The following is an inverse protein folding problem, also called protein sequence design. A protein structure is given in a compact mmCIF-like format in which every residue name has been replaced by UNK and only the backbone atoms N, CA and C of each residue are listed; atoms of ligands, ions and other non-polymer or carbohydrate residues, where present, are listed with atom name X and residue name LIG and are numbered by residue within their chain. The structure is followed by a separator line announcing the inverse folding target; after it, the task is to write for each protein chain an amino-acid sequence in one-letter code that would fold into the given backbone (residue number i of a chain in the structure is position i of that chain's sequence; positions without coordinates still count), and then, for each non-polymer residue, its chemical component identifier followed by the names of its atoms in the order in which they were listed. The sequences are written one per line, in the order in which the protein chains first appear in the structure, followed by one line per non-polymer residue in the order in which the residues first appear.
data_IF_880345485654
#
_entry.id   IF_880345485654
#
_cell.length_a   1.000
_cell.length_b   1.000
_cell.length_c   1.000
_cell.angle_alpha   90.00
_cell.angle_beta   90.00
_cell.angle_gamma   90.00
#
_symmetry.space_group_name_H-M   'P 1'
#
loop_
_entity.id
_entity.type
_entity.pdbx_description
1 polymer ?
#
# COMPACT_ATOMS: atom_id res chain seq x y z
N UNK A 1 9.23 -11.69 -30.04
CA UNK A 1 9.13 -11.39 -29.13
C UNK A 1 7.56 -11.07 -28.48
N UNK A 2 6.74 -11.91 -28.35
CA UNK A 2 5.26 -11.27 -28.51
C UNK A 2 4.67 -9.98 -28.35
N UNK A 3 3.70 -9.59 -28.30
CA UNK A 3 3.69 -8.31 -27.60
C UNK A 3 3.49 -8.28 -26.03
N UNK A 4 2.88 -9.16 -25.53
CA UNK A 4 2.58 -9.51 -24.36
C UNK A 4 4.11 -9.39 -23.21
N UNK A 5 5.04 -9.97 -23.97
CA UNK A 5 6.82 -9.77 -22.95
C UNK A 5 6.77 -7.75 -23.70
N UNK A 6 6.55 -7.58 -24.77
CA UNK A 6 7.24 -6.25 -24.95
C UNK A 6 6.00 -5.71 -24.21
N UNK A 7 5.36 -5.37 -24.06
CA UNK A 7 4.47 -4.81 -22.42
C UNK A 7 4.60 -4.96 -21.27
N UNK A 8 4.60 -6.41 -20.90
CA UNK A 8 5.14 -6.76 -19.78
C UNK A 8 6.50 -6.02 -19.18
N UNK A 9 7.74 -5.91 -20.39
CA UNK A 9 9.00 -5.41 -20.22
C UNK A 9 8.97 -4.12 -19.74
N UNK A 10 7.74 -3.41 -20.79
CA UNK A 10 8.00 -1.95 -20.35
C UNK A 10 7.07 -1.30 -19.41
N UNK A 11 5.92 -2.18 -18.91
CA UNK A 11 5.32 -2.01 -17.28
C UNK A 11 6.89 -2.25 -16.33
N UNK A 12 7.09 -3.23 -16.80
CA UNK A 12 8.68 -3.64 -15.26
C UNK A 12 9.55 -2.13 -15.62
N UNK A 13 10.36 -1.98 -16.62
CA UNK A 13 11.14 -0.66 -16.69
C UNK A 13 10.38 0.63 -16.26
N UNK A 14 9.18 0.47 -16.73
CA UNK A 14 8.73 1.97 -15.97
C UNK A 14 8.23 1.96 -14.30
N UNK A 15 8.60 0.87 -13.61
CA UNK A 15 7.67 0.67 -12.36
C UNK A 15 9.28 0.38 -11.59
N UNK A 16 10.79 0.24 -12.28
CA UNK A 16 11.88 0.30 -12.10
C UNK A 16 12.60 1.92 -12.08
N UNK A 17 12.30 2.52 -12.77
CA UNK A 17 12.07 4.01 -13.03
C UNK A 17 11.88 4.59 -12.27
N UNK A 18 10.55 4.39 -11.31
CA UNK A 18 10.23 5.43 -10.43
C UNK A 18 10.73 4.69 -8.80
N UNK A 19 10.90 3.38 -8.89
CA UNK A 19 10.82 2.82 -7.88
C UNK A 19 12.85 3.19 -7.21
N UNK A 20 14.05 3.30 -8.78
CA UNK A 20 14.89 3.67 -8.51
C UNK A 20 15.05 5.33 -8.40
N UNK A 21 14.06 6.00 -8.83
CA UNK A 21 13.90 7.64 -8.07
C UNK A 21 13.54 7.25 -6.60
N UNK A 22 12.65 7.05 -6.13
CA UNK A 22 12.13 6.90 -4.41
C UNK A 22 13.03 6.00 -3.70
N UNK A 23 14.20 5.44 -4.08
CA UNK A 23 15.29 4.76 -3.15
C UNK A 23 16.45 6.24 -3.55
N UNK A 24 16.16 6.96 -4.13
CA UNK A 24 17.36 8.15 -4.26
C UNK A 24 16.64 9.37 -3.20
N UNK A 25 15.57 9.63 -2.98
CA UNK A 25 14.71 9.74 -2.85
C UNK A 25 14.40 9.98 -1.20
N UNK A 26 14.09 8.65 -0.88
CA UNK A 26 14.71 8.44 0.49
C UNK A 26 16.12 8.28 1.18
N UNK A 27 17.14 8.21 0.39
CA UNK A 27 18.46 8.04 0.50
C UNK A 27 18.63 9.55 0.80
N UNK A 28 18.10 10.46 0.09
CA UNK A 28 17.93 11.63 0.30
C UNK A 28 17.61 12.80 1.58
N UNK A 29 16.79 11.97 2.41
CA UNK A 29 15.99 12.05 3.70
C UNK A 29 16.82 11.67 5.03
N UNK A 30 17.95 11.05 4.66
CA UNK A 30 18.82 10.87 5.79
C UNK A 30 19.44 11.44 6.53
N UNK A 31 19.10 11.20 8.23
CA UNK A 31 19.49 12.62 8.85
C UNK A 31 18.84 13.77 8.99
N UNK A 32 17.59 13.83 7.91
CA UNK A 32 16.72 14.80 8.33
C UNK A 32 15.48 14.64 8.94
N UNK A 33 15.26 15.37 10.36
CA UNK A 33 14.54 14.88 11.55
C UNK A 33 13.10 15.33 11.11
N UNK A 34 12.44 14.33 11.13
CA UNK A 34 10.67 14.25 10.97
C UNK A 34 10.00 15.97 12.03
N UNK A 35 9.33 16.31 11.64
CA UNK A 35 8.61 18.03 12.29
C UNK A 35 7.40 17.20 12.79
N UNK A 36 6.97 16.42 12.96
CA UNK A 36 5.43 15.84 13.54
C UNK A 36 5.59 14.22 13.37
N UNK A 37 4.80 13.30 14.53
CA UNK A 37 4.76 12.32 15.01
C UNK A 37 3.95 12.10 13.23
N UNK A 38 3.03 12.16 12.42
CA UNK A 38 2.61 12.07 11.28
C UNK A 38 3.49 11.63 10.28
N UNK A 39 4.91 12.48 10.06
CA UNK A 39 5.99 12.39 9.48
C UNK A 39 6.95 11.04 9.74
N UNK A 40 7.06 11.00 10.72
CA UNK A 40 7.88 9.61 11.42
C UNK A 40 6.83 8.31 11.03
N UNK A 41 5.50 8.24 10.90
CA UNK A 41 4.94 7.77 10.52
C UNK A 41 4.90 7.52 9.11
N UNK A 42 5.09 8.17 7.93
CA UNK A 42 4.92 8.64 6.98
C UNK A 42 6.28 7.93 6.53
N UNK A 43 7.28 8.19 6.94
CA UNK A 43 8.85 7.86 6.66
C UNK A 43 8.73 6.31 6.44
N UNK A 44 8.12 5.83 7.98
CA UNK A 44 8.05 4.39 8.21
C UNK A 44 7.13 3.21 7.02
N UNK A 45 5.92 3.85 7.19
CA UNK A 45 5.27 3.28 6.17
C UNK A 45 5.66 3.52 4.70
N UNK A 46 6.86 4.28 4.12
CA UNK A 46 7.00 4.42 2.86
C UNK A 46 8.23 3.51 2.42
N UNK A 47 8.89 3.46 4.14
CA UNK A 47 9.87 2.27 3.26
C UNK A 47 9.50 0.95 3.70
N UNK A 48 8.26 0.84 4.37
CA UNK A 48 7.60 -0.55 4.03
C UNK A 48 7.25 -0.78 2.87
N UNK A 49 6.28 0.72 1.97
CA UNK A 49 6.22 0.21 0.95
C UNK A 49 7.30 0.24 -0.66
N UNK A 50 8.58 0.78 0.03
CA UNK A 50 9.46 0.34 -1.34
C UNK A 50 10.22 -0.47 -0.83
N UNK A 51 9.96 -1.61 0.49
CA UNK A 51 10.32 -3.06 0.61
C UNK A 51 9.41 -3.84 -0.20
N UNK A 52 7.94 -3.67 0.22
CA UNK A 52 7.15 -4.08 -0.97
C UNK A 52 7.33 -4.17 -2.72
N UNK A 53 7.84 -2.81 -2.98
CA UNK A 53 8.36 -3.04 -4.52
C UNK A 53 9.60 -3.29 -4.76
N UNK A 54 10.27 -3.29 -4.03
CA UNK A 54 11.95 -4.01 -4.56
C UNK A 54 11.44 -5.63 -4.13
N UNK A 55 10.71 -6.07 -3.15
CA UNK A 55 10.49 -7.29 -3.32
C UNK A 55 9.87 -7.98 -4.76
N UNK A 56 8.64 -6.95 -5.21
CA UNK A 56 7.98 -7.61 -6.43
C UNK A 56 9.08 -7.75 -7.50
N UNK A 57 10.01 -6.89 -7.92
CA UNK A 57 10.90 -6.85 -8.89
C UNK A 57 11.39 -7.95 -8.68
N UNK A 58 12.15 -8.30 -7.47
CA UNK A 58 12.86 -9.18 -7.59
C UNK A 58 12.15 -10.79 -7.64
N UNK A 59 10.91 -11.10 -7.40
CA UNK A 59 10.34 -12.14 -7.52
C UNK A 59 9.79 -12.38 -8.44
N UNK A 60 9.51 -11.11 -9.36
CA UNK A 60 8.96 -10.79 -11.30
C UNK A 60 10.44 -11.56 -11.69
N UNK A 61 9.58 -12.10 -13.01
CA UNK A 61 10.72 -12.63 -14.12
C UNK A 61 11.40 -11.41 -15.07
N UNK A 62 12.61 -11.65 -15.32
CA UNK A 62 13.43 -10.73 -15.07
C UNK A 62 13.55 -11.07 -16.62
N UNK A 63 14.21 -9.83 -17.40
CA UNK A 63 14.36 -9.50 -19.03
C UNK A 63 14.91 -10.90 -19.55
N UNK A 64 15.71 -11.17 -18.85
CA UNK A 64 16.48 -12.82 -19.09
C UNK A 64 15.38 -14.07 -18.85
N UNK A 65 14.37 -14.17 -18.87
CA UNK A 65 13.80 -14.97 -18.34
C UNK A 65 14.37 -16.54 -18.64
N UNK A 66 14.63 -17.47 -17.30
CA UNK A 66 15.60 -18.14 -16.75
C UNK A 66 14.54 -19.49 -17.37
N UNK A 67 14.38 -19.80 -18.69
CA UNK A 67 14.03 -20.62 -19.52
C UNK A 67 13.95 -22.34 -19.27
N UNK A 68 14.51 -22.04 -18.07
CA UNK A 68 15.06 -23.01 -17.06
C UNK A 68 13.79 -23.09 -15.88
N UNK A 69 13.43 -22.29 -15.42
CA UNK A 69 12.30 -22.48 -14.56
C UNK A 69 10.62 -22.01 -14.99
N UNK A 70 10.23 -23.04 -14.97
CA UNK A 70 8.49 -23.15 -15.40
C UNK A 70 7.96 -22.98 -13.92
N UNK A 71 7.85 -22.42 -13.06
CA UNK A 71 7.40 -22.20 -11.78
C UNK A 71 7.43 -20.65 -11.77
N UNK A 72 6.09 -19.96 -12.73
CA UNK A 72 6.58 -18.50 -12.03
C UNK A 72 5.44 -18.43 -10.92
N UNK A 73 5.78 -17.58 -9.59
CA UNK A 73 5.16 -17.40 -8.14
C UNK A 73 3.95 -16.27 -8.52
N UNK A 74 3.20 -16.42 -9.39
CA UNK A 74 2.20 -15.42 -9.57
C UNK A 74 1.65 -14.93 -8.63
N UNK A 75 1.07 -15.72 -7.73
CA UNK A 75 0.60 -15.81 -5.86
C UNK A 75 0.83 -14.70 -5.22
N UNK A 76 2.27 -14.75 -5.28
CA UNK A 76 3.47 -13.94 -4.34
C UNK A 76 3.37 -12.39 -4.59
N UNK A 77 3.56 -13.14 -6.33
CA UNK A 77 3.70 -11.15 -6.73
C UNK A 77 2.22 -10.40 -6.60
N UNK A 78 1.27 -11.12 -6.74
CA UNK A 78 -0.40 -10.56 -6.18
C UNK A 78 0.08 -9.82 -4.89
N UNK A 79 -0.01 -11.01 -4.11
CA UNK A 79 -0.08 -10.67 -2.58
C UNK A 79 0.85 -9.35 -2.01
N UNK A 80 2.29 -9.54 -2.77
CA UNK A 80 3.04 -8.38 -2.87
C UNK A 80 2.65 -6.83 -3.17
N UNK A 81 1.81 -7.19 -4.25
CA UNK A 81 1.20 -5.91 -5.14
C UNK A 81 0.62 -5.37 -4.13
N UNK A 82 -0.68 -6.48 -3.33
CA UNK A 82 -1.48 -5.87 -2.76
C UNK A 82 -1.29 -5.06 -1.55
N UNK A 83 -0.33 -6.15 -1.16
CA UNK A 83 0.39 -5.62 0.23
C UNK A 83 0.88 -3.69 -0.29
N UNK A 84 1.65 -3.73 -1.32
CA UNK A 84 1.67 -2.58 -1.72
C UNK A 84 0.93 -1.33 -1.18
N UNK A 85 -0.39 -1.90 -2.17
CA UNK A 85 -1.51 -0.91 -2.47
C UNK A 85 -2.17 -0.25 -0.87
N UNK A 86 -2.08 -1.88 0.07
CA UNK A 86 -2.51 -1.10 1.16
C UNK A 86 -1.60 -0.58 1.99
N UNK A 87 -0.08 -0.46 1.41
CA UNK A 87 0.44 0.11 2.57
C UNK A 87 0.35 1.41 1.95
N UNK A 88 0.15 1.85 0.71
CA UNK A 88 -0.06 3.16 0.53
C UNK A 88 -1.77 3.91 0.89
N UNK A 89 -2.26 2.73 1.28
CA UNK A 89 -3.79 3.42 1.79
C UNK A 89 -3.28 3.61 3.26
N UNK A 90 -2.98 2.85 3.49
CA UNK A 90 -2.25 3.70 5.02
C UNK A 90 -1.37 5.01 5.12
N UNK A 91 -0.63 4.81 4.23
CA UNK A 91 0.71 6.24 3.90
C UNK A 91 -0.82 7.43 3.91
N UNK A 92 -1.20 7.40 2.89
CA UNK A 92 -1.57 8.52 3.00
C UNK A 92 -2.73 9.09 3.88
N UNK A 93 -3.50 7.57 4.23
CA UNK A 93 -4.35 8.11 5.80
C UNK A 93 -3.72 8.79 6.78
N UNK A 94 -2.20 8.50 6.86
CA UNK A 94 -1.47 8.79 8.45
C UNK A 94 -0.72 10.20 7.81
N UNK A 95 -0.03 10.35 6.63
CA UNK A 95 1.16 11.47 6.40
C UNK A 95 0.51 12.65 5.80
N UNK A 96 0.26 12.15 4.39
CA UNK A 96 -0.04 12.56 2.88
C UNK A 96 -1.57 13.63 3.16
N UNK A 97 -2.15 12.88 3.48
CA UNK A 97 -3.37 13.57 3.16
C UNK A 97 -3.29 14.68 4.19
N UNK A 98 -3.99 15.97 3.32
CA UNK A 98 -4.04 17.57 3.48
C UNK A 98 -5.29 17.48 4.70
N UNK A 99 -5.33 17.31 5.66
CA UNK A 99 -6.37 17.52 6.83
C UNK A 99 -5.55 18.45 7.84
N UNK A 100 -6.56 19.15 8.89
CA UNK A 100 -6.06 19.73 10.05
C UNK A 100 -5.44 19.14 11.30
N UNK A 101 -4.67 19.68 12.13
CA UNK A 101 -3.67 18.80 13.08
C UNK A 101 -4.79 18.08 14.00
N UNK A 102 -6.09 18.46 14.09
CA UNK A 102 -6.71 18.06 15.06
C UNK A 102 -7.25 16.50 14.29
N UNK A 103 -7.50 16.53 13.23
CA UNK A 103 -8.12 14.94 12.24
C UNK A 103 -7.10 13.93 12.19
N UNK A 104 -5.42 15.17 11.82
CA UNK A 104 -3.98 13.55 12.38
C UNK A 104 -3.94 13.29 13.54
N UNK A 105 -4.37 14.02 14.73
CA UNK A 105 -4.31 13.35 15.85
C UNK A 105 -5.56 12.26 15.60
N UNK A 106 -6.44 12.59 16.00
CA UNK A 106 -7.34 11.83 15.69
C UNK A 106 -7.11 10.18 15.21
N UNK A 107 -7.09 10.67 13.90
CA UNK A 107 -6.27 9.03 12.81
C UNK A 107 -5.41 8.49 13.81
N UNK A 108 -4.02 9.27 14.45
CA UNK A 108 -3.34 8.88 15.06
C UNK A 108 -3.95 7.51 16.13
N UNK A 109 -4.98 7.90 16.61
CA UNK A 109 -5.32 7.71 17.79
C UNK A 109 -5.86 6.02 17.00
N UNK A 110 -6.88 6.27 16.30
CA UNK A 110 -7.43 5.02 15.69
C UNK A 110 -6.24 4.42 15.41
N UNK A 111 -4.94 4.37 14.73
CA UNK A 111 -3.80 3.82 14.38
C UNK A 111 -3.36 3.03 15.06
N UNK A 112 -3.13 3.75 16.35
CA UNK A 112 -2.41 3.30 17.63
C UNK A 112 -3.12 2.47 18.44
N UNK A 113 -4.44 2.67 18.45
CA UNK A 113 -5.24 1.62 19.10
C UNK A 113 -5.73 0.54 18.13
N UNK A 114 -6.21 0.35 17.26
CA UNK A 114 -5.97 -0.43 16.22
C UNK A 114 -4.90 -1.66 16.27
N UNK A 115 -3.69 -1.00 16.42
CA UNK A 115 -1.96 -1.51 16.48
C UNK A 115 -1.63 -2.51 18.19
N UNK A 116 -2.26 -1.49 18.95
CA UNK A 116 -2.09 -2.29 20.47
C UNK A 116 -3.45 -3.57 20.76
N UNK A 117 -4.65 -3.37 20.29
CA UNK A 117 -5.49 -4.13 20.62
C UNK A 117 -5.51 -5.15 19.51
N UNK A 118 -4.51 -5.11 18.36
CA UNK A 118 -4.05 -6.29 17.54
C UNK A 118 -2.99 -7.02 18.53
N UNK A 119 -1.86 -6.34 19.04
CA UNK A 119 -0.86 -6.83 19.66
C UNK A 119 -1.54 -7.30 21.04
N UNK A 120 -2.00 -7.28 21.87
CA UNK A 120 -2.75 -7.90 23.15
C UNK A 120 -3.60 -8.68 22.17
N UNK A 121 -4.20 -9.00 21.36
CA UNK A 121 -5.39 -10.25 21.01
C UNK A 121 -4.12 -11.38 21.07
N UNK A 122 -3.29 -10.78 20.06
CA UNK A 122 -2.16 -12.11 19.14
C UNK A 122 -1.33 -12.61 20.89
N UNK A 123 -0.90 -11.62 21.65
CA UNK A 123 -0.44 -12.02 22.85
C UNK A 123 -1.02 -13.10 23.39
N UNK A 124 -2.21 -12.53 23.67
CA UNK A 124 -3.51 -13.72 24.86
C UNK A 124 -3.95 -14.58 24.27
N UNK A 125 -3.85 -14.61 22.90
CA UNK A 125 -4.29 -16.16 22.16
C UNK A 125 -3.09 -16.78 21.88
N UNK A 126 -1.13 -16.27 22.10
CA UNK A 126 -0.68 -17.21 22.09
C UNK A 126 -0.14 -17.94 23.83
N UNK A 127 -0.91 -17.12 24.43
CA UNK A 127 -0.73 -17.68 26.18
C UNK A 127 0.65 -17.00 26.78
N UNK A 128 1.05 -16.15 26.00
CA UNK A 128 2.20 -15.47 26.68
C UNK A 128 2.41 -14.60 28.21
N UNK A 129 2.84 -15.12 28.89
CA UNK A 129 2.96 -14.78 30.13
C UNK A 129 3.88 -13.45 30.55
N UNK A 130 4.68 -12.86 29.23
CA UNK A 130 5.31 -11.66 29.68
C UNK A 130 4.40 -10.30 30.42
N UNK A 131 4.91 -9.72 30.88
CA UNK A 131 4.01 -8.50 32.28
C UNK A 131 3.81 -7.51 30.93
N UNK A 132 4.40 -7.32 29.89
CA UNK A 132 4.10 -5.97 29.15
C UNK A 132 2.87 -6.80 28.03
N UNK A 133 2.35 -7.89 28.24
CA UNK A 133 0.69 -8.41 27.75
C UNK A 133 -0.10 -7.67 28.86
N UNK A 134 -0.19 -7.32 30.24
CA UNK A 134 -1.06 -6.51 30.73
C UNK A 134 -0.68 -5.04 30.37
N UNK A 135 0.49 -4.64 30.28
CA UNK A 135 0.54 -3.25 29.75
C UNK A 135 0.16 -2.78 28.92
N UNK A 136 0.08 -3.83 27.44
CA UNK A 136 -0.59 -3.51 26.52
C UNK A 136 -2.18 -3.23 26.58
N UNK A 137 -2.45 -4.39 27.59
CA UNK A 137 -4.13 -4.23 27.92
C UNK A 137 -4.54 -2.85 28.32
N UNK A 138 -3.75 -2.18 29.12
CA UNK A 138 -4.12 -1.13 29.93
C UNK A 138 -3.72 0.20 28.48
N UNK A 139 -3.18 0.38 27.82
CA UNK A 139 -2.71 1.30 26.73
C UNK A 139 -3.89 0.88 26.19
N UNK A 140 -4.53 -0.56 25.69
CA UNK A 140 -6.12 -0.17 24.63
C UNK A 140 -6.76 0.42 25.46
N UNK A 141 -7.29 0.38 26.67
CA UNK A 141 -8.32 1.08 27.35
C UNK A 141 -7.95 2.23 27.67
N UNK A 142 -6.44 3.00 27.66
CA UNK A 142 -6.01 4.50 27.48
C UNK A 142 -6.48 5.15 26.44
N UNK A 143 -6.26 4.78 25.19
CA UNK A 143 -6.02 4.88 23.82
C UNK A 143 -8.00 5.15 23.70
N UNK A 144 -8.75 4.16 23.56
CA UNK A 144 -10.17 3.43 23.65
C UNK A 144 -10.78 5.07 24.26
N UNK A 145 -10.57 5.45 25.37
CA UNK A 145 -11.02 6.42 26.10
C UNK A 145 -10.30 7.60 25.37
N UNK A 146 -9.22 8.07 24.76
CA UNK A 146 -9.02 9.34 24.28
C UNK A 146 -9.85 8.84 22.70
N UNK A 147 -9.98 8.17 22.08
CA UNK A 147 -10.43 8.13 21.23
C UNK A 147 -12.10 8.74 21.24
N UNK A 148 -12.80 7.74 22.09
CA UNK A 148 -14.06 8.37 22.39
C UNK A 148 -14.38 9.68 23.16
N UNK A 149 -13.30 10.02 23.75
CA UNK A 149 -13.67 11.43 24.29
C UNK A 149 -13.05 12.20 23.45
N UNK A 150 -12.92 12.32 21.99
CA UNK A 150 -12.03 13.24 20.32
C UNK A 150 -13.10 14.15 20.33
N UNK A 151 -12.76 15.28 20.19
CA UNK A 151 -14.15 16.10 19.59
C UNK A 151 -14.62 15.12 18.11
N UNK A 152 -13.80 14.81 17.43
CA UNK A 152 -13.96 14.25 16.02
C UNK A 152 -14.67 13.11 15.83
N UNK A 153 -14.92 12.30 17.17
CA UNK A 153 -15.68 11.20 17.16
C UNK A 153 -16.81 11.25 17.05
N UNK A 154 -17.79 12.55 16.83
CA UNK A 154 -19.03 12.91 16.13
C UNK A 154 -19.30 12.25 14.65
N UNK A 155 -17.81 12.75 13.70
CA UNK A 155 -17.54 12.63 12.38
C UNK A 155 -17.52 10.41 12.29
N UNK A 156 -17.47 9.90 12.80
CA UNK A 156 -17.64 8.51 13.23
C UNK A 156 -19.45 8.28 13.28
N UNK A 157 -19.67 6.56 12.51
CA UNK A 157 -20.50 6.54 12.37
C UNK A 157 -21.21 5.69 13.74
N UNK A 158 -22.31 5.17 13.73
CA UNK A 158 -22.95 4.88 15.30
C UNK A 158 -22.54 3.13 15.14
N UNK A 159 -22.67 2.74 14.06
CA UNK A 159 -22.08 1.56 13.94
C UNK A 159 -20.68 1.42 14.56
N UNK A 160 -19.84 2.47 13.88
CA UNK A 160 -18.11 2.60 13.90
C UNK A 160 -17.93 3.03 15.68
N UNK A 161 -18.98 3.48 16.62
CA UNK A 161 -18.53 3.92 17.77
C UNK A 161 -18.87 2.53 18.93
N UNK A 162 -20.35 2.17 18.25
CA UNK A 162 -20.80 0.83 18.75
C UNK A 162 -19.48 -0.18 18.96
N UNK A 163 -18.81 -0.55 17.27
CA UNK A 163 -17.77 -1.33 17.28
C UNK A 163 -16.54 -1.08 18.46
N UNK A 164 -16.23 0.08 18.41
CA UNK A 164 -15.17 0.40 19.52
C UNK A 164 -15.62 0.72 20.86
N UNK A 165 -16.48 0.56 21.29
CA UNK A 165 -17.35 0.15 22.51
C UNK A 165 -16.85 -1.46 22.93
N UNK A 166 -17.62 -1.65 21.62
CA UNK A 166 -17.64 -3.32 22.22
C UNK A 166 -15.82 -4.18 21.77
N UNK A 167 -15.25 -3.46 21.26
CA UNK A 167 -13.97 -3.33 21.41
C UNK A 167 -13.31 -3.83 20.06
N UNK A 168 -14.15 -3.98 19.31
CA UNK A 168 -13.74 -3.86 17.42
C UNK A 168 -13.26 -2.85 17.30
N UNK A 169 -11.83 -2.60 17.06
CA UNK A 169 -11.05 -1.55 16.18
C UNK A 169 -10.40 -2.12 15.17
N UNK A 170 -11.31 -0.98 14.16
CA UNK A 170 -10.74 -0.69 12.79
C UNK A 170 -9.60 -0.02 12.49
N UNK A 171 -8.49 -0.07 11.63
CA UNK A 171 -7.33 0.82 11.49
C UNK A 171 -8.06 2.07 10.41
N UNK A 172 -8.96 2.02 9.90
CA UNK A 172 -9.54 3.43 9.33
C UNK A 172 -11.06 4.17 9.88
N UNK A 173 -11.35 5.39 10.40
CA UNK A 173 -13.12 5.74 10.33
C UNK A 173 -13.18 5.76 9.15
N UNK A 174 -12.17 6.19 8.11
CA UNK A 174 -13.24 6.24 6.97
C UNK A 174 -13.53 5.15 6.14
N UNK A 175 -14.19 5.03 5.34
CA UNK A 175 -14.33 3.93 4.13
C UNK A 175 -13.28 4.30 3.08
N UNK A 176 -13.53 3.09 2.00
CA UNK A 176 -12.36 2.94 0.69
C UNK A 176 -12.58 4.19 0.02
N UNK A 177 -14.04 4.03 -0.42
CA UNK A 177 -14.34 4.98 -1.25
C UNK A 177 -14.32 6.34 -0.68
N UNK A 178 -14.03 7.03 0.47
CA UNK A 178 -14.15 8.31 1.40
C UNK A 178 -12.25 8.53 1.24
N UNK A 179 -11.45 7.74 1.00
CA UNK A 179 -10.20 7.65 1.14
C UNK A 179 -9.40 7.64 0.09
N UNK A 180 -9.98 6.94 -1.03
CA UNK A 180 -9.85 6.83 -2.31
C UNK A 180 -10.03 8.80 -3.41
N UNK A 181 -11.18 9.12 -2.77
CA UNK A 181 -11.21 10.34 -3.09
C UNK A 181 -10.50 11.34 -2.42
N UNK A 182 -10.11 11.63 -1.17
CA UNK A 182 -9.00 12.08 -0.51
C UNK A 182 -7.83 12.17 -1.61
N UNK A 183 -7.69 10.70 -1.25
CA UNK A 183 -6.45 10.60 -2.33
C UNK A 183 -5.88 10.99 -3.45
N UNK A 184 -7.00 11.37 -4.17
CA UNK A 184 -6.91 11.70 -5.83
C UNK A 184 -7.16 10.64 -6.59
N UNK A 185 -7.66 9.07 -5.82
CA UNK A 185 -7.49 7.88 -7.21
C UNK A 185 -8.91 7.67 -7.54
N UNK A 186 -9.00 7.39 -8.56
CA UNK A 186 -10.74 6.25 -8.83
C UNK A 186 -10.83 5.19 -7.99
N UNK A 187 -12.03 5.62 -7.52
CA UNK A 187 -12.18 4.20 -6.72
C UNK A 187 -12.44 2.79 -7.36
N UNK A 188 -13.13 2.83 -8.73
CA UNK A 188 -13.37 1.73 -9.25
C UNK A 188 -11.91 1.15 -10.10
N UNK A 189 -11.04 2.25 -10.47
CA UNK A 189 -9.25 1.66 -10.63
C UNK A 189 -9.45 0.48 -9.35
N UNK A 190 -8.89 1.17 -7.91
CA UNK A 190 -8.88 0.72 -6.92
C UNK A 190 -9.69 -0.69 -7.08
N UNK A 191 -10.84 -0.68 -6.49
CA UNK A 191 -11.69 -2.13 -6.59
C UNK A 191 -11.58 -2.88 -7.72
N UNK A 192 -10.96 -2.44 -8.62
CA UNK A 192 -10.52 -3.80 -9.63
C UNK A 192 -9.51 -3.99 -9.82
N UNK A 193 -8.15 -2.97 -9.23
CA UNK A 193 -6.62 -3.79 -8.61
C UNK A 193 -6.95 -4.58 -7.57
N UNK A 194 -7.63 -4.35 -6.85
CA UNK A 194 -7.68 -5.23 -5.66
C UNK A 194 -8.47 -6.62 -5.36
N UNK A 195 -9.70 -6.18 -6.56
CA UNK A 195 -10.28 -7.66 -6.50
C UNK A 195 -9.24 -8.31 -7.52
N UNK A 196 -8.85 -7.73 -8.40
CA UNK A 196 -7.89 -9.19 -9.47
C UNK A 196 -6.59 -9.68 -8.67
N UNK A 197 -6.19 -8.65 -7.89
CA UNK A 197 -5.01 -8.96 -7.28
C UNK A 197 -5.18 -9.97 -6.24
N UNK A 198 -6.91 -10.19 -5.22
CA UNK A 198 -7.31 -11.07 -4.34
C UNK A 198 -8.11 -12.58 -5.23
N UNK A 199 -8.25 -12.63 -6.50
CA UNK A 199 -8.49 -13.38 -7.24
C UNK A 199 -7.22 -14.57 -6.67
N UNK A 200 -5.68 -14.15 -6.73
CA UNK A 200 -4.49 -15.15 -6.77
C UNK A 200 -3.84 -15.47 -5.59
N UNK A 201 -4.38 -14.38 -4.58
CA UNK A 201 -3.95 -14.60 -3.13
C UNK A 201 -4.46 -15.50 -2.52
N UNK A 202 -5.68 -15.83 -2.34
CA UNK A 202 -6.39 -16.90 -1.71
C UNK A 202 -6.44 -18.22 -2.38
N UNK A 203 -6.20 -19.28 -1.78
CA UNK A 203 -6.16 -20.04 -2.04
C UNK A 203 -8.19 -20.57 -2.92
N UNK A 204 -8.45 -19.67 -3.51
CA UNK A 204 -9.96 -20.42 -3.96
C UNK A 204 -9.68 -20.97 -5.27
N UNK A 205 -11.43 -21.69 -5.50
CA UNK A 205 -11.36 -22.66 -7.09
C UNK A 205 -11.15 -21.36 -8.34
N UNK A 206 -10.62 -20.46 -8.32
CA UNK A 206 -10.31 -19.86 -9.46
C UNK A 206 -8.56 -19.49 -9.25
N UNK A 207 -8.06 -19.10 -8.44
CA UNK A 207 -6.51 -19.43 -8.32
C UNK A 207 -6.25 -20.90 -8.69
N UNK A 208 -6.57 -21.63 -8.28
CA UNK A 208 -6.30 -23.19 -8.31
C UNK A 208 -6.52 -23.37 -9.85
N UNK A 209 -6.95 -23.57 -10.23
CA UNK A 209 -7.63 -24.06 -11.43
C UNK A 209 -7.09 -23.29 -12.54
N UNK A 210 -6.54 -21.88 -12.42
CA UNK A 210 -5.78 -21.19 -13.18
C UNK A 210 -3.80 -21.60 -13.13
N UNK A 211 -3.42 -21.93 -11.53
CA UNK A 211 -2.11 -22.65 -11.48
C UNK A 211 -1.52 -23.47 -12.45
N UNK A 212 -2.76 -24.76 -12.62
CA UNK A 212 -2.31 -25.81 -13.39
C UNK A 212 -2.46 -25.46 -15.08
N UNK A 213 -3.29 -24.66 -15.43
CA UNK A 213 -2.63 -23.93 -16.79
C UNK A 213 -1.71 -23.19 -17.27
N UNK A 214 -0.80 -22.43 -15.97
CA UNK A 214 0.49 -21.72 -16.52
C UNK A 214 1.27 -22.54 -16.94
N UNK A 215 1.93 -22.12 -17.93
CA UNK A 215 2.82 -22.00 -18.56
C UNK A 215 4.10 -20.96 -18.58
N UNK A 216 5.08 -20.94 -17.73
CA UNK A 216 6.27 -20.26 -17.54
C UNK A 216 6.29 -19.40 -18.89
N UNK A 217 6.01 -17.84 -19.29
CA UNK A 217 6.45 -17.44 -20.71
C UNK A 217 5.27 -17.69 -21.43
N UNK A 218 3.87 -18.16 -21.25
CA UNK A 218 3.14 -18.00 -21.78
C UNK A 218 2.52 -16.67 -22.28
N UNK A 219 1.93 -16.44 -23.27
CA UNK A 219 1.92 -14.76 -23.14
C UNK A 219 0.44 -14.83 -22.34
N UNK A 220 0.15 -15.69 -21.67
CA UNK A 220 -1.52 -15.55 -21.00
C UNK A 220 -0.73 -15.16 -19.15
N UNK A 221 0.35 -15.73 -19.07
CA UNK A 221 1.29 -16.12 -17.74
C UNK A 221 2.21 -14.77 -17.95
N UNK A 222 2.74 -14.27 -18.94
CA UNK A 222 3.30 -12.74 -18.66
C UNK A 222 1.96 -11.60 -18.72
N UNK A 223 1.45 -11.84 -19.30
CA UNK A 223 0.21 -11.03 -19.26
C UNK A 223 -0.63 -10.73 -17.45
N UNK A 224 -1.00 -11.91 -17.05
CA UNK A 224 -0.61 -11.82 -15.40
C UNK A 224 0.46 -10.95 -14.58
N UNK A 225 1.42 -11.65 -14.46
CA UNK A 225 2.61 -10.69 -14.31
C UNK A 225 2.66 -9.29 -14.35
N UNK A 226 2.32 -8.95 -16.09
CA UNK A 226 2.16 -7.98 -16.07
C UNK A 226 1.18 -6.92 -15.47
N UNK A 227 0.12 -7.47 -14.73
CA UNK A 227 -1.08 -6.91 -14.59
C UNK A 227 -0.50 -6.52 -12.58
N UNK A 228 0.20 -7.56 -11.73
CA UNK A 228 0.64 -6.79 -10.74
C UNK A 228 1.72 -6.21 -11.19
N UNK A 229 2.29 -5.73 -11.51
CA UNK A 229 3.79 -4.55 -11.63
C UNK A 229 2.92 -3.14 -11.88
N UNK A 230 1.66 -3.55 -13.29
CA UNK A 230 0.70 -2.77 -13.92
C UNK A 230 0.16 -1.74 -12.65
N UNK A 231 -0.42 -2.30 -11.79
CA UNK A 231 -1.22 -1.89 -10.46
C UNK A 231 -0.45 -1.16 -9.40
N UNK A 232 1.14 -2.36 -9.22
CA UNK A 232 1.75 -1.53 -8.41
C UNK A 232 2.00 -0.24 -8.91
N UNK A 233 2.65 0.05 -10.01
CA UNK A 233 2.95 1.28 -10.79
C UNK A 233 2.22 2.62 -10.10
N UNK A 234 0.93 2.54 -10.39
CA UNK A 234 0.01 3.53 -10.19
C UNK A 234 0.38 3.92 -8.55
N UNK A 235 0.33 3.14 -7.90
CA UNK A 235 0.44 3.48 -6.20
C UNK A 235 1.62 3.71 -5.76
N UNK A 236 2.87 3.21 -6.33
CA UNK A 236 4.11 3.38 -6.06
C UNK A 236 4.53 5.34 -6.54
N UNK A 237 3.92 5.34 -7.69
CA UNK A 237 3.70 6.96 -8.21
C UNK A 237 3.21 8.04 -7.28
N UNK A 238 1.82 7.45 -7.04
CA UNK A 238 1.13 8.32 -5.96
C UNK A 238 1.77 8.50 -4.41
N UNK A 239 2.82 7.39 -3.94
CA UNK A 239 3.36 7.12 -2.59
C UNK A 239 4.55 8.42 -3.06
N UNK A 240 5.41 8.32 -4.06
CA UNK A 240 6.41 9.06 -4.44
C UNK A 240 6.17 10.56 -4.66
N UNK A 241 4.81 11.05 -5.12
CA UNK A 241 3.98 12.41 -5.13
C UNK A 241 3.69 12.76 -3.51
N UNK A 242 3.16 11.89 -3.06
CA UNK A 242 2.44 12.68 -1.62
C UNK A 242 4.23 12.53 -0.50
N UNK A 243 5.01 11.79 -0.85
CA UNK A 243 6.15 12.14 0.07
C UNK A 243 7.10 13.25 -1.00
N UNK A 244 7.27 13.31 -1.93
CA UNK A 244 7.51 14.99 -2.16
C UNK A 244 6.70 16.01 -1.65
N UNK A 245 5.69 15.92 -1.85
CA UNK A 245 4.52 17.03 -1.21
C UNK A 245 5.35 17.52 0.43
N UNK A 246 5.36 15.86 1.25
CA UNK A 246 5.33 16.25 2.70
C UNK A 246 6.94 16.99 2.82
N UNK A 247 8.26 16.05 2.11
CA UNK A 247 9.51 16.44 2.43
C UNK A 247 10.18 17.21 0.86
N UNK A 248 9.72 18.52 1.04
CA UNK A 248 9.94 19.32 -0.27
C UNK A 248 11.42 19.70 0.05
N UNK A 249 12.10 19.57 0.75
CA UNK A 249 13.43 20.00 0.89
C UNK A 249 14.55 18.90 0.80
N UNK A 250 15.38 19.45 -0.51
CA UNK A 250 16.64 18.29 -0.90
C UNK A 250 16.20 17.01 -1.71
N UNK A 251 15.00 17.03 -2.17
CA UNK A 251 14.20 15.49 -3.67
C UNK A 251 15.08 15.95 -4.41
N UNK A 252 16.07 14.93 -4.72
CA UNK A 252 16.54 14.85 -6.07
C UNK A 252 15.79 14.99 -6.96
N UNK A 253 16.52 15.87 -8.34
CA UNK A 253 15.87 15.76 -9.55
C UNK A 253 15.94 14.77 -10.30
N UNK A 254 14.51 14.57 -11.00
CA UNK A 254 13.92 13.46 -11.60
C UNK A 254 14.32 13.56 -13.39
N UNK A 255 14.88 12.74 -13.65
CA UNK A 255 15.08 13.08 -15.18
C UNK A 255 13.88 12.91 -15.72
N UNK A 256 14.06 13.45 -16.76
CA UNK A 256 12.92 13.67 -18.18
C UNK A 256 11.99 12.04 -18.36
N UNK A 257 12.55 11.10 -18.50
CA UNK A 257 11.90 10.16 -18.97
C UNK A 257 11.23 9.44 -18.03
N UNK A 258 11.89 8.94 -16.15
CA UNK A 258 11.24 9.30 -15.31
C UNK A 258 10.30 9.79 -14.68
N UNK A 259 10.53 11.01 -14.88
CA UNK A 259 9.21 12.11 -14.88
C UNK A 259 7.95 12.38 -16.03
N UNK A 260 8.16 11.84 -17.02
CA UNK A 260 6.92 11.50 -18.17
C UNK A 260 6.32 10.01 -17.84
N UNK A 261 6.93 9.26 -17.47
CA UNK A 261 6.26 8.19 -16.69
C UNK A 261 5.44 8.33 -15.38
N UNK A 262 5.69 8.38 -14.77
CA UNK A 262 5.74 9.20 -12.90
C UNK A 262 4.37 10.16 -13.35
N UNK A 263 4.34 11.10 -14.17
CA UNK A 263 3.30 11.72 -14.71
C UNK A 263 2.46 11.38 -15.23
N UNK A 264 2.10 9.77 -16.16
CA UNK A 264 0.98 9.19 -16.46
C UNK A 264 0.81 8.18 -15.37
N UNK A 265 1.26 8.03 -14.56
CA UNK A 265 0.68 6.62 -13.51
C UNK A 265 0.03 7.64 -12.63
N UNK A 266 0.61 8.78 -12.49
CA UNK A 266 -0.37 9.47 -11.68
C UNK A 266 -1.36 9.65 -12.38
N UNK A 267 -1.95 10.32 -13.62
CA UNK A 267 -3.17 10.22 -14.41
C UNK A 267 -3.99 8.79 -14.36
N UNK A 268 -3.44 8.10 -14.85
CA UNK A 268 -3.91 6.52 -14.74
C UNK A 268 -4.13 6.11 -13.33
N UNK A 269 -4.22 6.55 -12.29
CA UNK A 269 -4.51 6.46 -11.26
C UNK A 269 -5.99 7.62 -10.81
N UNK A 270 -5.97 8.52 -11.12
CA UNK A 270 -6.90 9.69 -11.09
C UNK A 270 -8.10 9.09 -11.64
N UNK A 271 -7.98 8.54 -13.34
CA UNK A 271 -8.77 8.36 -14.22
C UNK A 271 -9.28 7.03 -14.41
N UNK A 272 -8.46 5.92 -14.02
CA UNK A 272 -8.69 4.33 -14.55
C UNK A 272 -8.26 4.01 -15.94
N UNK A 273 -8.21 2.75 -16.17
CA UNK A 273 -7.67 2.35 -17.14
C UNK A 273 -8.93 2.82 -18.37
N UNK A 274 -10.37 3.04 -17.88
CA UNK A 274 -11.21 3.08 -19.09
C UNK A 274 -11.65 4.08 -19.32
N UNK A 275 -10.22 5.20 -19.44
CA UNK A 275 -10.74 6.76 -20.04
C UNK A 275 -9.35 7.21 -21.45
N UNK A 276 -8.63 6.57 -21.63
CA UNK A 276 -7.17 7.08 -22.57
C UNK A 276 -6.91 5.61 -23.33
N UNK A 277 -7.83 5.09 -23.83
CA UNK A 277 -6.97 3.83 -25.20
C UNK A 277 -8.41 4.10 -26.28
#
# INVERSE_FOLDING_TARGET
MTNEFQRYTKNLNEFEAILSYAELFVNSLVGQKPSCPNDVYGERIFVKLLCHAITLIKISPSKAIDNQRELWDISSCYAVSRALIETFDALHYIAIAKVCDDEKEFRLLFWKLHAEARRFDMLSKMGSKDPRVEETGKEVQILKFKLLGHEKIILCTDQLKSNIEKGTYQPYHLTQKQRNKEAGISHEYRDVATMHLSSHVHTHPFSVMQIVDFKAGSPECVGLMGIAIQYSTAFLAKAVHGMLQLFNSGAPVMDKETEDVYLLWLKVSENGIKKNY
#
